data_IF_859469677080
#
_entry.id   IF_859469677080
#
_cell.length_a   1.000
_cell.length_b   1.000
_cell.length_c   1.000
_cell.angle_alpha   90.00
_cell.angle_beta   90.00
_cell.angle_gamma   90.00
#
_symmetry.space_group_name_H-M   'P 1'
#
loop_
_entity.id
_entity.type
_entity.pdbx_description
1 polymer ?
#
# COMPACT_ATOMS: atom_id res chain seq x y z
N UNK A 1 24.66 2.44 9.35
CA UNK A 1 24.73 3.27 8.22
C UNK A 1 24.15 2.38 7.25
N UNK A 2 22.51 2.16 6.89
CA UNK A 2 21.79 1.61 6.11
C UNK A 2 21.07 2.87 5.15
N UNK A 3 21.51 3.27 4.33
CA UNK A 3 21.09 4.12 3.45
C UNK A 3 19.78 3.38 2.68
N UNK A 4 18.84 4.10 2.73
CA UNK A 4 17.36 3.78 2.34
C UNK A 4 17.74 3.34 0.76
N UNK A 5 17.52 2.55 0.17
CA UNK A 5 17.42 1.65 -1.18
C UNK A 5 16.51 2.87 -1.86
N UNK A 6 17.28 3.79 -2.79
CA UNK A 6 16.53 4.32 -4.05
C UNK A 6 16.18 3.60 -4.49
N UNK A 7 15.10 4.48 -5.82
CA UNK A 7 14.41 3.80 -6.89
C UNK A 7 15.11 3.31 -7.54
N UNK A 8 15.07 1.52 -8.25
CA UNK A 8 15.67 1.25 -8.71
C UNK A 8 15.67 1.69 -9.89
N UNK A 9 16.86 2.05 -10.97
CA UNK A 9 16.30 2.59 -12.09
C UNK A 9 17.04 1.44 -12.92
N UNK A 10 17.33 0.91 -13.83
CA UNK A 10 17.87 -0.23 -14.46
C UNK A 10 17.79 0.73 -16.04
N UNK A 11 19.26 1.26 -16.27
CA UNK A 11 19.59 2.16 -17.56
C UNK A 11 19.25 1.29 -19.20
N UNK A 12 20.10 -0.04 -18.86
CA UNK A 12 20.31 -1.27 -19.88
C UNK A 12 18.68 -1.38 -20.00
N UNK A 13 18.30 -1.91 -19.65
CA UNK A 13 16.55 -2.33 -19.85
C UNK A 13 15.43 -1.48 -19.84
N UNK A 14 15.85 -0.04 -19.36
CA UNK A 14 15.03 0.95 -19.42
C UNK A 14 13.86 0.83 -18.75
N UNK A 15 14.19 0.48 -17.10
CA UNK A 15 13.01 0.15 -16.36
C UNK A 15 13.30 1.02 -14.78
N UNK A 16 11.95 1.52 -14.48
CA UNK A 16 12.21 1.95 -13.32
C UNK A 16 11.67 1.10 -12.18
N UNK A 17 12.04 1.21 -11.18
CA UNK A 17 11.25 -0.21 -10.46
C UNK A 17 10.12 1.25 -9.03
N UNK A 18 9.01 0.77 -8.38
CA UNK A 18 8.36 1.50 -7.70
C UNK A 18 7.81 0.24 -6.81
N UNK A 19 8.55 0.65 -5.84
CA UNK A 19 7.53 -0.27 -4.30
C UNK A 19 6.22 0.49 -3.59
N UNK A 20 4.76 -0.29 -3.81
CA UNK A 20 3.85 -0.20 -2.99
C UNK A 20 3.53 -1.19 -2.22
N UNK A 21 3.46 -0.21 -1.05
CA UNK A 21 2.70 -1.74 -0.21
C UNK A 21 1.58 -0.98 0.48
N UNK A 22 0.55 -2.10 0.71
CA UNK A 22 -0.23 -2.15 1.26
C UNK A 22 -0.55 -2.79 2.14
N UNK A 23 -0.94 -1.93 3.07
CA UNK A 23 -0.62 -2.22 4.86
C UNK A 23 -2.13 -2.54 5.97
N UNK A 24 -1.90 -2.54 6.82
CA UNK A 24 -3.46 -2.44 7.40
C UNK A 24 -3.45 -3.51 8.10
N UNK A 25 -4.83 -3.70 9.27
CA UNK A 25 -5.30 -5.09 10.17
C UNK A 25 -5.55 -6.02 9.34
N UNK A 26 -5.86 -7.34 10.02
CA UNK A 26 -5.79 -8.28 9.26
C UNK A 26 -7.63 -8.49 9.22
N UNK A 27 -7.73 -8.93 7.83
CA UNK A 27 -9.27 -9.05 7.07
C UNK A 27 -9.53 -7.53 6.42
N UNK A 28 -8.87 -6.57 6.50
CA UNK A 28 -9.15 -4.92 5.89
C UNK A 28 -10.02 -4.49 5.28
N UNK A 29 -9.39 -5.72 3.73
CA UNK A 29 -9.82 -6.21 1.82
C UNK A 29 -8.12 -5.42 1.48
N UNK A 30 -6.85 -5.95 2.28
CA UNK A 30 -5.80 -5.70 1.13
C UNK A 30 -5.94 -6.63 0.26
N UNK A 31 -5.34 -7.70 0.31
CA UNK A 31 -5.43 -9.46 -0.59
C UNK A 31 -6.86 -8.57 -1.54
N UNK A 32 -8.21 -8.70 -1.11
CA UNK A 32 -8.93 -7.64 -2.46
C UNK A 32 -8.58 -6.68 -2.51
N UNK A 33 -8.32 -5.91 -2.68
CA UNK A 33 -7.89 -4.44 -3.36
C UNK A 33 -6.88 -4.89 -3.95
N UNK A 34 -6.16 -5.53 -3.97
CA UNK A 34 -5.06 -5.71 -4.60
C UNK A 34 -5.28 -7.24 -6.05
N UNK A 35 -6.02 -7.72 -5.78
CA UNK A 35 -6.91 -8.88 -6.61
C UNK A 35 -7.45 -8.14 -7.36
N UNK A 36 -8.22 -7.09 -7.16
CA UNK A 36 -8.66 -5.98 -8.31
C UNK A 36 -8.50 -5.28 -8.91
N UNK A 37 -7.26 -4.52 -8.38
CA UNK A 37 -6.30 -4.24 -9.42
C UNK A 37 -5.93 -4.39 -10.22
N UNK A 38 -5.06 -6.07 -9.79
CA UNK A 38 -4.31 -6.71 -11.01
C UNK A 38 -5.46 -7.32 -12.03
N UNK A 39 -6.71 -7.62 -11.98
CA UNK A 39 -7.61 -8.17 -12.51
C UNK A 39 -7.66 -7.42 -13.44
N UNK A 40 -8.57 -5.92 -12.76
CA UNK A 40 -8.41 -4.76 -13.77
C UNK A 40 -7.72 -4.71 -14.63
N UNK A 41 -6.66 -4.27 -14.57
CA UNK A 41 -5.22 -3.93 -15.33
C UNK A 41 -5.12 -5.42 -15.99
N UNK A 42 -5.38 -5.98 -16.24
CA UNK A 42 -4.66 -7.17 -16.91
C UNK A 42 -3.97 -8.33 -16.48
N UNK A 43 -3.05 -7.92 -15.12
CA UNK A 43 -2.10 -8.51 -14.55
C UNK A 43 -2.50 -9.71 -13.65
N UNK A 44 -3.36 -10.24 -13.64
CA UNK A 44 -4.11 -11.21 -12.65
C UNK A 44 -3.12 -12.70 -12.28
N UNK A 45 -2.79 -13.50 -13.36
CA UNK A 45 -1.67 -14.19 -13.28
C UNK A 45 -0.37 -13.81 -12.81
N UNK A 46 0.46 -12.59 -12.75
CA UNK A 46 1.33 -12.25 -12.35
C UNK A 46 0.77 -11.60 -10.49
N UNK A 47 0.39 -12.06 -9.86
CA UNK A 47 0.21 -11.59 -8.41
C UNK A 47 0.27 -13.24 -8.13
N UNK A 48 1.01 -13.27 -7.01
CA UNK A 48 1.48 -14.31 -6.36
C UNK A 48 1.58 -14.08 -4.94
N UNK A 49 0.27 -15.17 -4.29
CA UNK A 49 0.11 -15.15 -3.01
C UNK A 49 0.65 -16.21 -2.47
N UNK A 50 1.50 -16.24 -0.77
CA UNK A 50 1.90 -17.23 -0.20
C UNK A 50 0.61 -17.42 0.91
N UNK A 51 -0.31 -18.32 0.36
CA UNK A 51 -1.28 -18.65 1.43
C UNK A 51 -0.68 -19.72 2.23
N UNK A 52 -1.38 -19.88 3.71
CA UNK A 52 -1.38 -21.12 4.33
C UNK A 52 -2.56 -22.36 3.71
N UNK A 53 -3.04 -23.64 3.96
CA UNK A 53 -3.63 -24.53 3.68
C UNK A 53 -5.02 -24.13 4.12
N UNK A 54 -5.37 -22.76 4.96
CA UNK A 54 -6.78 -22.65 5.35
C UNK A 54 -6.93 -20.99 4.74
N UNK A 55 -6.45 -21.09 3.64
CA UNK A 55 -6.71 -20.21 2.62
C UNK A 55 -6.41 -18.32 3.07
N UNK A 56 -5.38 -18.43 4.43
CA UNK A 56 -5.23 -16.68 4.71
C UNK A 56 -3.55 -16.66 4.21
N UNK A 57 -3.41 -15.28 3.75
CA UNK A 57 -2.50 -14.86 3.27
C UNK A 57 -1.38 -14.80 4.65
N UNK A 58 0.10 -15.61 4.64
CA UNK A 58 0.72 -16.50 5.89
C UNK A 58 2.20 -14.83 5.81
N UNK A 59 2.05 -15.28 4.58
CA UNK A 59 3.46 -13.74 4.44
C UNK A 59 2.73 -12.39 3.50
N UNK A 60 2.93 -12.77 2.52
CA UNK A 60 2.36 -11.60 1.44
C UNK A 60 1.63 -12.11 -0.05
N UNK A 61 1.01 -10.79 -0.31
CA UNK A 61 0.96 -11.06 -1.87
C UNK A 61 1.62 -10.32 -2.46
N UNK A 62 1.94 -10.36 -3.62
CA UNK A 62 3.04 -9.60 -4.30
C UNK A 62 3.08 -9.38 -5.79
N UNK A 63 3.19 -9.33 -6.35
CA UNK A 63 3.13 -8.86 -7.85
C UNK A 63 3.77 -7.45 -8.72
N UNK A 64 3.91 -7.70 -10.12
CA UNK A 64 4.52 -6.52 -10.63
C UNK A 64 3.53 -5.89 -11.77
N UNK A 65 3.08 -4.64 -12.22
CA UNK A 65 2.41 -3.99 -13.45
C UNK A 65 3.41 -3.25 -13.89
N UNK A 66 3.54 -3.82 -14.95
CA UNK A 66 4.72 -2.31 -15.70
C UNK A 66 3.64 -0.92 -16.37
N UNK A 67 4.02 -0.22 -15.71
CA UNK A 67 3.27 1.02 -17.05
C UNK A 67 4.43 2.11 -17.83
N UNK A 68 3.63 1.87 -19.39
CA UNK A 68 4.36 3.03 -19.74
C UNK A 68 4.66 3.88 -19.75
N UNK A 69 5.83 4.58 -19.11
CA UNK A 69 6.30 5.93 -19.21
C UNK A 69 6.38 6.74 -20.21
N UNK A 70 6.89 6.33 -21.34
CA UNK A 70 7.09 6.79 -22.33
C UNK A 70 7.72 5.49 -23.37
N UNK A 71 7.94 6.07 -25.18
CA UNK A 71 8.10 4.97 -25.97
C UNK A 71 8.95 3.95 -25.88
N UNK A 72 10.42 5.00 -24.82
CA UNK A 72 11.49 3.57 -24.33
C UNK A 72 11.60 3.05 -22.99
N UNK A 73 10.59 3.81 -22.06
CA UNK A 73 10.56 3.56 -20.61
C UNK A 73 9.34 3.15 -20.45
N UNK A 74 9.56 2.15 -18.97
CA UNK A 74 8.89 1.35 -18.25
C UNK A 74 8.73 1.57 -16.94
N UNK A 75 7.59 1.97 -16.02
CA UNK A 75 7.96 1.92 -15.02
C UNK A 75 7.14 0.45 -14.17
N UNK A 76 8.29 -0.28 -13.23
CA UNK A 76 7.12 -1.48 -12.56
C UNK A 76 6.49 -1.23 -11.36
N UNK A 77 5.48 -1.14 -11.24
CA UNK A 77 5.04 -1.28 -9.90
C UNK A 77 4.94 -2.57 -9.24
N UNK A 78 5.91 -2.55 -8.37
CA UNK A 78 6.04 -3.45 -7.38
C UNK A 78 5.16 -3.34 -6.31
N UNK A 79 3.86 -4.34 -6.71
CA UNK A 79 2.74 -4.22 -5.53
C UNK A 79 3.40 -5.55 -4.47
N UNK A 80 3.28 -5.00 -2.87
CA UNK A 80 3.33 -5.92 -1.76
C UNK A 80 2.11 -5.60 -1.17
N UNK A 81 1.90 -7.09 -0.55
CA UNK A 81 0.76 -6.40 0.85
C UNK A 81 1.33 -7.48 1.98
N UNK A 82 1.67 -6.68 2.80
CA UNK A 82 1.79 -6.89 4.40
C UNK A 82 0.82 -7.78 4.97
N UNK A 83 1.43 -8.98 5.43
CA UNK A 83 0.38 -9.63 6.23
C UNK A 83 -0.15 -8.71 7.62
N UNK A 84 -1.87 -8.83 7.79
CA UNK A 84 -2.59 -8.06 8.99
C UNK A 84 -2.50 -9.06 10.27
N UNK A 85 -1.74 -10.57 10.23
CA UNK A 85 -1.84 -11.77 11.50
C UNK A 85 -0.71 -10.86 12.63
N UNK A 86 -0.83 -10.79 13.43
CA UNK A 86 -0.13 -10.56 14.81
C UNK A 86 1.70 -11.41 14.97
N UNK A 87 1.23 -12.23 14.58
CA UNK A 87 2.37 -13.06 14.46
C UNK A 87 3.63 -12.57 13.50
N UNK A 88 3.44 -11.78 12.67
CA UNK A 88 4.05 -11.70 11.61
C UNK A 88 4.56 -10.12 11.35
N UNK A 89 5.21 -9.50 12.71
CA UNK A 89 5.52 -8.12 13.02
C UNK A 89 6.62 -8.51 12.05
N UNK A 90 7.90 -9.07 12.07
CA UNK A 90 9.07 -9.39 11.25
C UNK A 90 9.27 -9.56 9.81
N UNK A 91 8.01 -9.50 9.27
CA UNK A 91 7.53 -9.84 7.72
C UNK A 91 7.07 -8.31 7.55
N UNK A 92 6.05 -7.70 8.14
CA UNK A 92 6.14 -6.29 8.42
C UNK A 92 6.64 -5.14 8.21
N UNK A 93 7.80 -5.40 8.91
CA UNK A 93 9.19 -4.72 8.61
C UNK A 93 9.78 -4.87 7.63
N UNK A 94 10.12 -6.12 7.35
CA UNK A 94 10.65 -6.48 6.04
C UNK A 94 9.93 -5.97 4.05
N UNK A 95 8.83 -6.45 4.52
CA UNK A 95 7.98 -5.65 3.83
C UNK A 95 7.79 -4.08 3.39
N UNK A 96 8.33 -3.52 4.38
CA UNK A 96 8.03 -2.17 4.06
C UNK A 96 9.47 -1.55 4.11
N UNK A 97 10.60 -2.74 3.86
CA UNK A 97 12.20 -1.85 3.54
C UNK A 97 12.05 -1.37 2.27
N UNK A 98 12.45 -0.41 1.91
CA UNK A 98 12.55 0.27 0.44
C UNK A 98 11.19 0.96 -0.25
N UNK A 99 10.30 0.74 0.33
CA UNK A 99 8.86 1.09 0.03
C UNK A 99 9.08 2.83 -0.20
N UNK A 100 8.44 2.91 -1.62
CA UNK A 100 8.08 4.23 -2.39
C UNK A 100 6.94 4.93 -1.84
N UNK A 101 6.03 4.10 -1.40
CA UNK A 101 4.88 4.63 -1.36
C UNK A 101 3.86 3.85 -0.31
N UNK A 102 3.20 4.10 1.00
CA UNK A 102 1.89 3.33 1.35
C UNK A 102 0.43 3.29 1.38
N UNK A 103 0.10 2.17 0.67
CA UNK A 103 -1.47 2.28 1.04
C UNK A 103 -2.07 1.57 2.33
N UNK A 104 -2.55 2.20 3.70
CA UNK A 104 -3.28 2.22 4.86
C UNK A 104 -4.34 1.70 4.55
N UNK A 105 -5.03 0.38 4.70
CA UNK A 105 -6.29 -0.44 4.34
C UNK A 105 -6.71 -0.14 5.69
N UNK A 106 -7.54 0.27 6.28
CA UNK A 106 -8.77 0.46 7.27
C UNK A 106 -9.76 -0.81 6.97
N UNK A 107 -10.57 -1.10 7.81
CA UNK A 107 -12.04 -1.24 7.65
C UNK A 107 -12.97 0.07 8.37
N UNK A 108 -14.07 -0.14 7.57
CA UNK A 108 -14.87 0.91 8.20
C UNK A 108 -15.96 0.39 9.25
N UNK A 109 -15.75 -0.89 9.73
CA UNK A 109 -16.97 -1.42 11.09
C UNK A 109 -16.51 -0.78 12.47
N UNK A 110 -16.97 -0.08 12.64
CA UNK A 110 -16.93 0.55 14.04
C UNK A 110 -16.31 -0.17 15.18
N UNK A 111 -16.49 -1.65 15.15
CA UNK A 111 -16.56 -2.74 16.27
C UNK A 111 -14.59 -2.83 15.89
N UNK A 112 -14.02 -2.07 14.43
CA UNK A 112 -12.83 -2.70 14.15
C UNK A 112 -11.54 -1.34 14.36
N UNK A 113 -12.39 -0.59 15.00
CA UNK A 113 -11.67 1.18 15.16
C UNK A 113 -10.37 1.31 15.92
N UNK A 114 -10.35 0.14 17.20
CA UNK A 114 -9.15 -0.29 17.57
C UNK A 114 -8.33 -1.06 17.16
N UNK A 115 -8.40 -2.06 16.33
CA UNK A 115 -7.65 -3.06 15.68
C UNK A 115 -6.73 -2.26 14.48
N UNK A 116 -7.92 -1.16 13.80
CA UNK A 116 -7.15 0.22 12.49
C UNK A 116 -6.14 0.61 13.18
N UNK A 117 -6.19 1.06 14.83
CA UNK A 117 -5.46 2.16 15.54
C UNK A 117 -4.16 1.32 15.57
N UNK A 118 -4.18 0.22 16.52
CA UNK A 118 -3.38 -0.45 16.19
C UNK A 118 -2.28 -0.88 15.48
N UNK A 119 -2.52 -1.39 13.96
CA UNK A 119 -2.08 -1.12 13.47
C UNK A 119 -1.80 -0.27 12.49
N UNK A 120 -2.33 0.95 12.22
CA UNK A 120 -1.74 2.29 12.57
C UNK A 120 -0.55 3.07 12.83
N UNK A 121 -0.97 2.42 14.75
CA UNK A 121 0.53 2.75 15.54
C UNK A 121 1.87 2.51 14.86
N UNK A 122 1.51 0.57 14.76
CA UNK A 122 2.60 0.21 13.92
C UNK A 122 3.22 0.26 12.62
N UNK A 123 2.58 0.55 12.02
CA UNK A 123 2.82 1.39 10.62
C UNK A 123 3.90 3.25 10.64
N UNK A 124 3.33 3.88 11.80
CA UNK A 124 3.92 4.62 12.06
C UNK A 124 5.13 4.88 12.67
N UNK A 125 4.86 3.89 14.07
CA UNK A 125 6.59 3.58 14.19
C UNK A 125 7.45 2.67 13.58
N UNK A 126 7.02 2.50 12.36
CA UNK A 126 7.91 1.75 11.36
C UNK A 126 8.16 3.04 10.56
N UNK A 127 7.63 3.73 10.02
CA UNK A 127 8.05 4.78 8.67
C UNK A 127 8.93 5.81 9.82
N UNK A 128 8.20 6.15 10.70
CA UNK A 128 9.45 6.96 11.96
C UNK A 128 11.04 7.03 11.84
N UNK A 129 11.30 5.75 11.41
CA UNK A 129 12.94 5.32 11.14
C UNK A 129 13.07 5.34 10.27
N UNK A 130 12.89 6.09 8.72
CA UNK A 130 12.99 5.97 7.44
C UNK A 130 13.42 7.23 7.46
N UNK A 131 14.27 7.67 7.08
CA UNK A 131 15.45 9.06 6.93
C UNK A 131 14.38 9.93 5.81
N UNK A 132 13.31 9.20 5.43
CA UNK A 132 13.21 10.39 4.26
C UNK A 132 10.83 9.97 4.04
N UNK A 133 10.34 11.54 3.79
CA UNK A 133 9.11 11.36 3.81
C UNK A 133 8.70 10.49 2.50
N UNK A 134 7.44 9.36 3.41
CA UNK A 134 7.07 8.49 2.67
C UNK A 134 5.49 8.89 2.31
N UNK A 135 5.43 8.82 0.79
CA UNK A 135 3.86 8.81 0.62
C UNK A 135 3.07 7.93 1.22
N UNK A 136 1.99 8.42 1.50
CA UNK A 136 1.36 7.90 2.47
C UNK A 136 -0.50 8.38 1.95
N UNK A 137 -1.18 7.04 1.87
CA UNK A 137 -2.70 7.39 2.01
C UNK A 137 -3.36 6.40 2.56
N UNK A 138 -4.85 6.62 2.87
CA UNK A 138 -5.63 5.39 3.56
C UNK A 138 -6.64 5.17 2.72
N UNK A 139 -7.04 4.00 2.76
CA UNK A 139 -8.17 3.79 2.41
C UNK A 139 -8.97 3.25 3.36
N UNK A 140 -10.11 4.06 3.61
CA UNK A 140 -11.18 3.54 4.22
C UNK A 140 -12.36 2.43 3.78
N UNK A 141 -12.10 1.23 3.96
CA UNK A 141 -12.80 0.35 2.92
C UNK A 141 -13.47 -0.29 3.77
N UNK A 142 -14.60 -1.15 2.95
CA UNK A 142 -16.04 -1.36 3.19
C UNK A 142 -16.84 -0.42 3.00
N UNK A 143 -16.95 0.34 3.04
CA UNK A 143 -18.24 1.61 2.95
C UNK A 143 -18.99 0.89 2.60
N UNK A 144 -19.59 -0.24 1.59
CA UNK A 144 -20.89 -0.87 1.16
C UNK A 144 -21.30 -1.66 2.82
N UNK A 145 -21.11 -1.65 3.69
CA UNK A 145 -21.66 -2.61 4.69
C UNK A 145 -22.24 -1.34 5.39
N UNK A 146 -23.41 -1.96 5.97
CA UNK A 146 -24.26 -0.87 7.60
C UNK A 146 -23.43 -0.78 8.42
N UNK A 147 -23.64 0.52 8.76
CA UNK A 147 -23.05 1.37 10.77
C UNK A 147 -21.99 1.42 10.27
N UNK A 148 -20.74 1.83 9.33
CA UNK A 148 -19.77 2.31 8.96
C UNK A 148 -19.16 3.62 9.47
N UNK A 149 -17.94 3.58 10.06
CA UNK A 149 -17.52 4.84 10.44
C UNK A 149 -17.18 5.82 9.67
N UNK A 150 -17.18 7.28 9.62
CA UNK A 150 -17.09 7.85 8.69
C UNK A 150 -15.35 8.39 9.13
N UNK A 151 -14.68 9.55 8.04
CA UNK A 151 -13.69 9.61 7.34
C UNK A 151 -13.34 10.74 8.90
N UNK A 152 -14.21 11.70 9.64
CA UNK A 152 -13.72 11.99 10.69
C UNK A 152 -13.83 11.45 12.07
N UNK A 153 -14.44 10.87 11.63
CA UNK A 153 -13.91 9.50 13.28
C UNK A 153 -12.68 8.60 12.84
N UNK A 154 -12.73 8.08 12.17
CA UNK A 154 -11.48 7.51 11.74
C UNK A 154 -10.14 8.21 11.88
N UNK A 155 -10.48 9.35 11.45
CA UNK A 155 -9.07 10.26 11.19
C UNK A 155 -9.10 10.61 12.75
N UNK A 156 -9.58 11.32 13.75
CA UNK A 156 -9.73 11.83 14.55
C UNK A 156 -9.27 10.09 15.99
N UNK A 157 -9.79 9.43 15.68
CA UNK A 157 -9.65 7.86 16.68
C UNK A 157 -8.16 7.81 16.04
N UNK A 158 -7.32 7.46 14.75
CA UNK A 158 -5.74 7.44 14.52
C UNK A 158 -4.94 8.50 14.52
N UNK A 159 -5.71 9.63 14.79
CA UNK A 159 -4.91 10.65 15.15
C UNK A 159 -4.14 11.02 13.47
N UNK A 160 -5.25 10.89 12.07
CA UNK A 160 -4.39 10.80 10.79
C UNK A 160 -4.20 12.33 10.53
N UNK A 161 -2.75 12.92 10.18
CA UNK A 161 -2.56 14.34 10.04
C UNK A 161 -3.25 15.03 8.33
N UNK A 162 -3.84 15.69 8.80
CA UNK A 162 -4.38 16.60 7.74
C UNK A 162 -4.24 16.59 6.67
N UNK A 163 -2.69 16.43 5.96
CA UNK A 163 -2.14 16.21 4.87
C UNK A 163 -2.24 14.76 3.81
N UNK A 164 -2.43 13.92 5.28
CA UNK A 164 -2.28 11.74 4.51
C UNK A 164 -4.28 11.98 4.24
N UNK A 165 -4.06 12.11 2.42
CA UNK A 165 -5.67 11.53 1.89
C UNK A 165 -6.42 10.40 2.76
N UNK A 166 -7.50 11.12 2.62
CA UNK A 166 -8.72 9.15 2.83
C UNK A 166 -9.63 9.08 1.90
N UNK A 167 -9.39 7.65 1.05
CA UNK A 167 -10.54 7.12 0.24
C UNK A 167 -11.26 6.49 0.49
N UNK A 168 -12.38 6.48 0.26
CA UNK A 168 -13.62 5.74 1.08
C UNK A 168 -13.82 4.66 -0.31
N UNK A 169 -13.66 3.87 0.16
CA UNK A 169 -13.40 2.37 -0.85
C UNK A 169 -14.50 0.96 -0.69
N UNK A 170 -15.07 0.65 -1.47
CA UNK A 170 -15.48 -0.88 -1.46
C UNK A 170 -14.66 -1.65 -2.19
N UNK A 171 -13.60 -2.41 -2.06
CA UNK A 171 -12.61 -3.18 -2.33
C UNK A 171 -13.23 -4.43 -3.36
N UNK A 172 -14.27 -5.35 -3.13
CA UNK A 172 -15.12 -6.27 -3.39
C UNK A 172 -15.41 -5.68 -4.88
N UNK A 173 -15.94 -4.31 -5.12
CA UNK A 173 -16.51 -3.51 -6.28
C UNK A 173 -15.04 -2.83 -7.29
N UNK A 174 -14.15 -2.17 -6.38
CA UNK A 174 -13.42 -2.01 -7.33
C UNK A 174 -13.58 0.01 -6.92
N UNK A 175 -14.76 0.34 -6.17
CA UNK A 175 -14.76 1.57 -5.87
C UNK A 175 -13.97 2.34 -4.96
N UNK A 176 -13.53 3.45 -5.77
CA UNK A 176 -12.21 4.14 -5.44
C UNK A 176 -10.81 3.13 -4.87
N UNK A 177 -10.58 2.33 -5.84
CA UNK A 177 -9.10 1.10 -5.83
C UNK A 177 -8.33 1.87 -6.72
N UNK A 178 -8.91 2.53 -7.88
CA UNK A 178 -7.63 2.79 -8.88
C UNK A 178 -7.25 3.99 -8.11
N UNK A 179 -8.25 4.83 -8.14
CA UNK A 179 -8.16 6.05 -7.74
C UNK A 179 -6.99 6.42 -6.56
N UNK A 180 -7.07 5.65 -5.50
CA UNK A 180 -5.96 5.55 -4.66
C UNK A 180 -4.56 5.03 -5.23
N UNK A 181 -4.46 4.08 -6.06
CA UNK A 181 -3.25 3.38 -6.34
C UNK A 181 -2.73 4.64 -7.15
N UNK A 182 -3.34 4.88 -8.06
CA UNK A 182 -2.61 5.99 -9.34
C UNK A 182 -2.73 7.43 -7.89
N UNK A 183 -3.27 7.79 -7.09
CA UNK A 183 -3.05 9.46 -6.44
C UNK A 183 -1.43 8.69 -5.89
N UNK A 184 -1.72 7.64 -5.12
CA UNK A 184 -0.17 7.33 -4.24
C UNK A 184 1.24 6.83 -5.05
N UNK A 185 0.79 6.35 -6.84
CA UNK A 185 1.48 6.20 -7.06
C UNK A 185 2.53 7.07 -8.10
N UNK A 186 1.14 8.23 -8.36
CA UNK A 186 2.02 9.70 -8.97
C UNK A 186 3.20 10.43 -8.01
N UNK A 187 2.43 10.22 -6.38
CA UNK A 187 3.12 11.38 -5.47
C UNK A 187 4.61 10.31 -5.12
N UNK A 188 4.68 8.78 -5.12
CA UNK A 188 5.83 8.41 -4.93
C UNK A 188 6.60 8.61 -6.19
N UNK A 189 6.42 8.63 -7.68
CA UNK A 189 6.97 8.77 -8.36
C UNK A 189 7.27 9.96 -8.31
N UNK A 190 6.91 11.49 -7.86
CA UNK A 190 7.28 12.64 -7.98
C UNK A 190 8.05 12.54 -6.73
N UNK A 191 7.71 12.48 -5.44
CA UNK A 191 9.16 12.40 -4.36
C UNK A 191 10.37 11.20 -4.85
N UNK A 192 10.11 10.68 -5.44
CA UNK A 192 11.71 9.58 -6.01
C UNK A 192 12.06 10.48 -7.11
N UNK A 193 11.78 11.12 -8.00
CA UNK A 193 12.42 12.18 -8.67
C UNK A 193 13.27 13.09 -7.73
N UNK A 194 12.20 13.91 -7.19
CA UNK A 194 12.92 15.28 -6.56
C UNK A 194 14.22 14.60 -5.46
N UNK A 195 14.22 13.45 -5.41
CA UNK A 195 15.21 13.06 -4.00
C UNK A 195 16.95 12.39 -5.46
N UNK A 196 16.87 12.73 -6.43
CA UNK A 196 17.80 12.08 -7.12
C UNK A 196 18.50 13.51 -7.18
N UNK A 197 20.35 13.22 -6.57
CA UNK A 197 20.83 14.48 -6.68
C UNK A 197 21.04 14.94 -8.82
N UNK A 198 21.26 16.11 -8.50
CA UNK A 198 21.39 16.22 -10.25
C UNK A 198 23.08 16.28 -10.28
N UNK A 199 23.14 15.23 -10.83
CA UNK A 199 24.74 14.88 -11.32
C UNK A 199 25.10 15.55 -12.63
#
# INVERSE_FOLDING_TARGET
MTGGQKMIIDYGNRTVGLKIVFFGPAMSGKTTSIRWLFSTLDYAEKLTSIENTVGRTMFCDFGTIPFSLSSSWVINAHVWSATGQDFYRSTREVVLVGADGVIFIADSQEHLLDENLASWNELMSMIEEEERPLPLIVCLNKQDLPCVVQEEQLRTHLKIPPSVPIFRSVAREGHNVMEAFQYLFQNAMRASVLTQPVS
#
